data_IF_131900990766
#
_entry.id   IF_131900990766
#
_cell.length_a   1.000
_cell.length_b   1.000
_cell.length_c   1.000
_cell.angle_alpha   90.00
_cell.angle_beta   90.00
_cell.angle_gamma   90.00
#
_symmetry.space_group_name_H-M   'P 1'
#
loop_
_entity.id
_entity.type
_entity.pdbx_description
1 polymer ?
#
# COMPACT_ATOMS: atom_id res chain seq x y z
N UNK A 1 10.81 0.61 -14.68
CA UNK A 1 10.76 1.34 -14.17
C UNK A 1 12.32 1.39 -13.26
N UNK A 2 13.02 2.41 -13.05
CA UNK A 2 14.34 2.20 -12.42
C UNK A 2 14.26 3.30 -11.37
N UNK A 3 15.43 3.09 -10.45
CA UNK A 3 15.22 3.37 -8.98
C UNK A 3 14.43 4.93 -8.58
N UNK A 4 15.21 5.93 -9.39
CA UNK A 4 14.60 7.29 -9.75
C UNK A 4 12.96 7.63 -9.77
N UNK A 5 12.51 6.95 -10.64
CA UNK A 5 11.01 6.89 -11.29
C UNK A 5 10.45 6.43 -9.90
N UNK A 6 10.82 5.47 -9.33
CA UNK A 6 9.93 4.86 -7.92
C UNK A 6 10.12 5.94 -6.82
N UNK A 7 11.19 6.40 -6.62
CA UNK A 7 11.39 6.81 -5.70
C UNK A 7 10.47 8.58 -5.98
N UNK A 8 10.60 8.77 -7.32
CA UNK A 8 9.66 10.14 -7.42
C UNK A 8 8.57 9.76 -7.26
N UNK A 9 7.96 8.21 -7.12
CA UNK A 9 5.91 7.93 -6.94
C UNK A 9 6.13 8.08 -5.67
N UNK A 10 6.95 7.18 -5.00
CA UNK A 10 6.70 6.62 -3.96
C UNK A 10 7.42 7.52 -2.63
N UNK A 11 8.07 8.22 -2.88
CA UNK A 11 8.73 8.89 -1.88
C UNK A 11 9.73 8.36 -0.93
N UNK A 12 9.93 7.21 -1.36
CA UNK A 12 10.51 6.20 -0.63
C UNK A 12 12.43 5.60 -1.62
N UNK A 13 13.19 5.34 -0.63
CA UNK A 13 14.48 4.91 -1.45
C UNK A 13 14.89 4.05 -0.27
N UNK A 14 15.06 2.84 -0.87
CA UNK A 14 15.18 1.67 -0.10
C UNK A 14 17.04 1.20 -0.54
N UNK A 15 17.71 0.54 0.52
CA UNK A 15 19.44 0.22 0.31
C UNK A 15 19.05 -0.94 -0.36
N UNK A 16 18.12 -2.32 -0.33
CA UNK A 16 17.44 -3.03 -0.93
C UNK A 16 16.53 -3.46 -1.66
N UNK A 17 16.44 -3.10 -2.82
CA UNK A 17 14.67 -3.53 -3.30
C UNK A 17 14.17 -5.18 -3.04
N UNK A 18 14.88 -6.11 -2.96
CA UNK A 18 14.52 -7.60 -2.58
C UNK A 18 15.29 -7.77 -1.31
N UNK A 19 14.56 -8.33 -0.70
CA UNK A 19 14.55 -8.09 0.79
C UNK A 19 15.25 -10.08 1.18
N UNK A 20 15.92 -9.84 1.83
CA UNK A 20 16.82 -11.43 1.90
C UNK A 20 15.52 -12.23 3.19
N UNK A 21 15.80 -13.96 2.63
CA UNK A 21 14.36 -14.09 3.18
C UNK A 21 14.76 -15.02 4.48
N UNK A 22 16.39 -15.18 4.62
CA UNK A 22 16.16 -15.88 6.15
C UNK A 22 17.60 -15.24 7.11
N UNK A 23 17.81 -14.83 8.09
CA UNK A 23 18.01 -14.15 9.36
C UNK A 23 19.85 -14.23 9.14
N UNK A 24 19.77 -14.93 8.83
CA UNK A 24 21.60 -15.54 8.56
C UNK A 24 21.96 -14.02 7.21
N UNK A 25 21.35 -14.66 5.99
CA UNK A 25 21.19 -13.59 5.36
C UNK A 25 21.56 -12.01 5.28
N UNK A 26 20.24 -12.09 6.53
CA UNK A 26 20.26 -10.22 6.57
C UNK A 26 21.78 -10.41 7.56
N UNK A 27 21.79 -10.92 8.21
CA UNK A 27 22.79 -10.72 9.25
C UNK A 27 24.63 -10.59 8.34
N UNK A 28 23.99 -11.23 7.56
CA UNK A 28 25.32 -11.20 6.39
C UNK A 28 25.90 -9.50 5.58
N UNK A 29 24.22 -8.44 5.65
CA UNK A 29 24.47 -7.47 4.91
C UNK A 29 25.46 -6.55 5.51
N UNK A 30 26.21 -5.91 4.57
CA UNK A 30 27.60 -4.71 5.44
C UNK A 30 26.53 -3.52 5.28
N UNK A 31 25.38 -3.22 4.45
CA UNK A 31 24.66 -2.24 4.20
C UNK A 31 23.68 -2.46 5.10
N UNK A 32 22.64 -2.35 5.98
CA UNK A 32 21.48 -2.53 6.79
C UNK A 32 20.75 -2.58 5.48
N UNK A 33 19.43 -3.03 6.21
CA UNK A 33 18.25 -2.70 5.45
C UNK A 33 17.66 -1.50 5.66
N UNK A 34 17.44 -0.22 5.08
CA UNK A 34 17.02 0.90 5.53
C UNK A 34 16.00 1.24 4.57
N UNK A 35 15.53 2.41 5.04
CA UNK A 35 14.49 3.39 4.11
C UNK A 35 14.98 4.89 4.39
N UNK A 36 15.01 5.42 3.10
CA UNK A 36 14.59 6.93 3.27
C UNK A 36 13.24 7.45 2.71
N UNK A 37 12.43 7.93 3.83
CA UNK A 37 11.07 8.11 3.30
C UNK A 37 11.21 9.77 3.23
N UNK A 38 9.95 10.43 2.19
CA UNK A 38 9.86 11.94 2.03
C UNK A 38 8.54 11.97 2.32
N UNK A 39 7.89 11.73 3.52
CA UNK A 39 6.07 11.76 3.65
C UNK A 39 5.12 12.69 3.10
N UNK A 40 5.98 14.52 3.01
CA UNK A 40 5.34 15.15 2.36
C UNK A 40 6.32 15.59 1.01
N UNK A 41 6.54 14.57 0.81
CA UNK A 41 7.06 14.69 -0.81
C UNK A 41 5.78 15.63 -2.21
N UNK A 42 6.43 16.57 -2.57
CA UNK A 42 5.16 17.16 -3.58
C UNK A 42 4.94 16.33 -5.01
N UNK A 43 3.43 15.63 -4.37
CA UNK A 43 2.84 15.20 -5.37
C UNK A 43 1.66 15.90 -6.50
N UNK A 44 2.14 16.11 -7.75
CA UNK A 44 0.91 17.16 -8.25
C UNK A 44 -0.38 16.12 -8.22
N UNK A 45 -0.45 15.37 -8.59
CA UNK A 45 -1.45 13.80 -9.03
C UNK A 45 -2.07 13.31 -8.01
N UNK A 46 -1.93 13.54 -6.56
CA UNK A 46 -2.52 12.63 -5.09
C UNK A 46 -3.53 13.64 -5.36
N UNK A 47 -4.68 13.25 -5.51
CA UNK A 47 -6.50 13.63 -4.89
C UNK A 47 -6.34 13.71 -3.36
N UNK A 48 -6.99 14.22 -2.77
CA UNK A 48 -7.34 14.35 -1.11
C UNK A 48 -8.60 13.80 -1.40
N UNK A 49 -8.85 12.81 -0.72
CA UNK A 49 -9.82 12.15 -0.42
C UNK A 49 -10.99 12.80 0.80
N UNK A 50 -12.13 13.44 0.37
CA UNK A 50 -12.64 13.64 1.33
C UNK A 50 -13.86 13.22 2.58
N UNK A 51 -12.54 12.00 3.07
CA UNK A 51 -13.52 10.89 3.85
C UNK A 51 -12.26 10.40 4.96
N UNK A 52 -12.63 9.83 6.15
CA UNK A 52 -11.78 9.54 7.20
C UNK A 52 -10.41 8.12 6.56
N UNK A 53 -9.38 8.13 6.55
CA UNK A 53 -8.84 6.96 6.64
C UNK A 53 -9.95 5.18 7.47
N UNK A 54 -9.78 4.23 6.40
CA UNK A 54 -9.96 3.25 7.18
C UNK A 54 -9.34 2.59 7.81
N UNK A 55 -9.32 2.32 8.78
CA UNK A 55 -8.20 1.55 10.43
C UNK A 55 -8.59 0.49 10.50
N UNK A 56 -7.63 -0.46 10.18
CA UNK A 56 -7.94 -2.08 10.81
C UNK A 56 -8.32 -1.69 12.80
N UNK A 57 -9.96 -2.71 12.70
CA UNK A 57 -9.74 -2.96 14.37
C UNK A 57 -9.17 -3.38 15.22
N UNK A 58 -8.10 -4.27 15.10
CA UNK A 58 -6.80 -5.43 15.35
C UNK A 58 -5.64 -4.54 15.50
N UNK A 59 -4.56 -3.95 14.37
CA UNK A 59 -3.82 -3.35 14.55
C UNK A 59 -3.64 -1.62 14.51
N UNK A 60 -4.90 -1.54 13.80
CA UNK A 60 -4.56 -0.12 13.95
C UNK A 60 -3.91 0.50 12.12
N UNK A 61 -3.57 -0.53 11.64
CA UNK A 61 -3.44 -0.44 10.20
C UNK A 61 -4.24 0.48 9.25
N UNK A 62 -3.91 1.10 8.03
CA UNK A 62 -4.83 1.75 7.34
C UNK A 62 -5.27 1.00 6.35
N UNK A 63 -6.47 0.62 5.53
CA UNK A 63 -7.09 0.21 4.29
C UNK A 63 -5.89 0.93 3.13
N UNK A 64 -4.95 0.21 2.37
CA UNK A 64 -4.25 0.43 1.30
C UNK A 64 -4.04 -0.91 -0.12
N UNK A 65 -3.61 -0.26 -0.87
CA UNK A 65 -3.57 -0.93 -1.88
C UNK A 65 -3.55 -2.57 -2.30
N UNK A 66 -2.77 -2.94 -1.50
CA UNK A 66 -2.63 -4.44 -0.69
C UNK A 66 -3.55 -5.17 -0.04
N UNK A 67 -4.60 -4.61 0.52
CA UNK A 67 -5.61 -5.44 1.12
C UNK A 67 -6.52 -5.93 -0.25
N UNK A 68 -6.95 -7.02 0.43
CA UNK A 68 -8.36 -7.93 -0.32
C UNK A 68 -9.48 -7.10 -0.20
N UNK A 69 -10.06 -6.92 -1.11
CA UNK A 69 -11.69 -6.04 -1.11
C UNK A 69 -12.22 -7.20 -1.08
N UNK A 70 -13.76 -7.40 -0.57
CA UNK A 70 -15.09 -8.14 -1.02
C UNK A 70 -16.18 -7.09 -0.88
N UNK A 71 -16.44 -6.25 -1.82
CA UNK A 71 -17.23 -5.58 -2.57
C UNK A 71 -18.70 -5.42 -2.23
N UNK A 72 -19.12 -6.99 -2.78
CA UNK A 72 -20.49 -7.22 -2.23
C UNK A 72 -20.54 -7.74 -0.43
N UNK A 73 -19.81 -8.39 0.23
CA UNK A 73 -20.12 -8.02 1.80
C UNK A 73 -19.79 -7.04 2.56
N UNK A 74 -19.39 -6.26 1.72
CA UNK A 74 -18.34 -5.08 1.84
C UNK A 74 -16.84 -4.95 3.53
N UNK A 75 -16.24 -5.98 2.82
CA UNK A 75 -15.24 -6.37 3.67
C UNK A 75 -14.23 -6.29 3.22
N UNK A 76 -13.21 -6.03 3.91
CA UNK A 76 -11.92 -6.17 3.86
C UNK A 76 -10.63 -6.54 4.72
N UNK A 77 -9.35 -7.27 4.30
CA UNK A 77 -8.29 -8.27 5.01
C UNK A 77 -7.48 -7.30 5.11
N UNK A 78 -7.00 -7.04 6.05
CA UNK A 78 -5.71 -6.57 6.67
C UNK A 78 -5.01 -7.25 5.82
N UNK A 79 -3.90 -6.48 5.38
CA UNK A 79 -2.39 -7.10 4.70
C UNK A 79 -1.14 -7.44 5.73
N UNK A 80 -1.27 -6.79 7.17
CA UNK A 80 -0.90 -6.57 7.82
C UNK A 80 -0.70 -7.77 9.01
N UNK A 81 -1.96 -8.15 8.96
CA UNK A 81 -2.75 -9.01 10.43
C UNK A 81 -3.51 -9.66 10.04
N UNK A 82 -4.23 -10.07 8.96
CA UNK A 82 -5.08 -11.11 8.23
C UNK A 82 -6.71 -10.33 9.15
N UNK A 83 -6.45 -9.31 9.49
CA UNK A 83 -8.03 -9.61 10.46
C UNK A 83 -8.93 -8.54 9.49
N UNK A 84 -10.63 -9.69 9.13
CA UNK A 84 -11.37 -9.16 8.23
C UNK A 84 -11.91 -7.86 9.18
N UNK A 85 -12.14 -6.93 8.32
CA UNK A 85 -12.83 -5.44 8.82
C UNK A 85 -14.30 -5.08 7.86
N UNK A 86 -15.32 -4.99 8.41
CA UNK A 86 -16.42 -4.05 7.81
C UNK A 86 -15.78 -2.76 6.89
N UNK A 87 -16.73 -2.47 6.10
CA UNK A 87 -16.65 -0.92 6.24
C UNK A 87 -17.57 -0.20 6.78
N UNK A 88 -17.66 1.06 6.92
CA UNK A 88 -18.88 1.89 7.50
C UNK A 88 -19.76 1.84 6.60
N UNK A 89 -20.74 2.08 7.04
CA UNK A 89 -22.17 2.34 6.75
C UNK A 89 -22.40 3.50 5.19
N UNK A 90 -21.98 4.60 5.81
CA UNK A 90 -21.23 5.68 5.05
C UNK A 90 -20.58 5.67 4.06
N UNK A 91 -20.02 4.28 3.72
CA UNK A 91 -18.72 3.83 2.56
C UNK A 91 -19.56 3.69 1.42
N UNK A 92 -20.36 4.59 0.50
CA UNK A 92 -21.27 4.14 -0.96
C UNK A 92 -20.57 3.83 -1.90
N UNK A 93 -19.45 3.37 -1.66
CA UNK A 93 -19.30 2.25 -2.90
C UNK A 93 -18.26 2.99 -4.15
N UNK A 94 -17.57 4.30 -3.76
CA UNK A 94 -16.56 4.31 -4.62
C UNK A 94 -15.62 4.41 -4.05
N UNK A 95 -14.70 3.18 -3.97
CA UNK A 95 -13.45 2.79 -3.39
C UNK A 95 -12.27 3.57 -4.52
N UNK A 96 -11.60 4.26 -4.24
CA UNK A 96 -10.98 5.05 -4.40
C UNK A 96 -9.70 4.62 -3.42
N UNK A 97 -8.92 3.06 -4.18
CA UNK A 97 -7.73 3.36 -3.76
C UNK A 97 -6.83 3.42 -4.64
N UNK A 98 -6.25 4.75 -3.95
CA UNK A 98 -5.42 5.31 -4.63
C UNK A 98 -3.85 4.46 -5.14
N UNK A 99 -3.77 4.11 -6.52
CA UNK A 99 -2.37 4.20 -7.05
C UNK A 99 -2.90 4.35 -7.96
N UNK A 100 -1.04 5.55 -8.73
CA UNK A 100 -1.38 6.49 -9.35
C UNK A 100 -1.81 6.14 -10.85
N UNK A 101 -2.35 6.87 -11.91
CA UNK A 101 -2.23 7.27 -13.26
C UNK A 101 -2.14 6.30 -14.63
N UNK A 102 -3.69 5.64 -14.96
CA UNK A 102 -3.77 6.09 -15.78
C UNK A 102 -5.71 6.02 -15.41
N UNK A 103 -6.56 6.65 -16.80
CA UNK A 103 -7.72 6.71 -16.03
C UNK A 103 -8.52 5.29 -16.31
N UNK A 104 -8.19 4.75 -15.96
CA UNK A 104 -8.80 2.86 -15.93
C UNK A 104 -9.12 2.44 -14.06
N UNK A 105 -10.45 1.88 -14.39
CA UNK A 105 -10.62 1.59 -13.03
C UNK A 105 -10.03 0.23 -13.20
N UNK A 106 -8.87 0.09 -12.84
CA UNK A 106 -7.90 -1.21 -12.55
C UNK A 106 -8.80 -2.26 -11.29
N UNK A 107 -9.36 -3.67 -11.69
CA UNK A 107 -9.96 -4.03 -11.25
C UNK A 107 -8.31 -4.95 -10.65
N UNK A 108 -8.20 -4.96 -9.34
CA UNK A 108 -6.86 -5.19 -8.65
C UNK A 108 -6.98 -6.69 -8.82
N UNK A 109 -7.76 -7.86 -9.15
CA UNK A 109 -7.90 -9.03 -9.14
C UNK A 109 -6.59 -10.03 -10.24
N UNK A 110 -5.90 -9.27 -10.98
CA UNK A 110 -5.17 -9.46 -12.15
C UNK A 110 -3.33 -9.46 -11.52
N UNK A 111 -2.74 -8.36 -10.43
CA UNK A 111 -1.62 -8.35 -10.39
C UNK A 111 -0.93 -7.96 -9.45
N UNK A 112 -0.64 -9.44 -9.03
CA UNK A 112 0.30 -9.71 -8.23
C UNK A 112 0.45 -11.22 -7.74
N UNK A 113 1.01 -11.79 -9.38
CA UNK A 113 2.04 -13.06 -9.10
C UNK A 113 3.63 -12.19 -10.41
N UNK A 114 4.83 -11.49 -9.24
CA UNK A 114 5.66 -11.61 -9.93
C UNK A 114 6.89 -11.58 -8.82
#
# INVERSE_FOLDING_TARGET
MDFVELEAIEGLRWSWNAWPTTKNEVSSLVIPLSIMCTPLMQSTELPILPYDPQICTHCAAVLNPYARVDYLSRIWDCPFCYNRNHFPISYSGTLVVLVGRSGDLWDLSRRLCL
#
